data_IF_308099956981
#
_entry.id   IF_308099956981
#
_cell.length_a   1.000
_cell.length_b   1.000
_cell.length_c   1.000
_cell.angle_alpha   90.00
_cell.angle_beta   90.00
_cell.angle_gamma   90.00
#
_symmetry.space_group_name_H-M   'P 1'
#
loop_
_entity.id
_entity.type
_entity.pdbx_description
1 polymer ?
#
# COMPACT_ATOMS: atom_id res chain seq x y z
N UNK A 1 -33.50 -14.69 7.81
CA UNK A 1 -31.97 -14.91 7.18
C UNK A 1 -31.24 -13.91 7.15
N UNK A 2 -29.93 -13.84 7.76
CA UNK A 2 -28.73 -13.20 7.53
C UNK A 2 -27.85 -13.62 6.36
N UNK A 3 -27.60 -12.10 5.97
CA UNK A 3 -26.81 -11.80 4.51
C UNK A 3 -25.95 -11.39 5.18
N UNK A 4 -24.67 -11.70 4.38
CA UNK A 4 -23.19 -10.87 4.49
C UNK A 4 -22.67 -10.27 3.01
N UNK A 5 -22.20 -8.83 2.97
CA UNK A 5 -21.91 -8.87 1.82
C UNK A 5 -20.40 -8.27 2.11
N UNK A 6 -19.39 -8.51 2.06
CA UNK A 6 -18.55 -7.98 1.47
C UNK A 6 -18.00 -6.53 0.74
N UNK A 7 -18.14 -5.59 1.45
CA UNK A 7 -17.92 -4.33 1.15
C UNK A 7 -16.25 -4.24 1.05
N UNK A 8 -15.44 -4.87 -0.13
CA UNK A 8 -13.82 -4.58 -0.28
C UNK A 8 -13.44 -3.16 -0.60
N UNK A 9 -13.68 -2.28 0.22
CA UNK A 9 -13.69 -0.83 -0.02
C UNK A 9 -12.15 -0.40 0.11
N UNK A 10 -11.18 -0.95 0.76
CA UNK A 10 -9.97 -1.06 1.11
C UNK A 10 -9.02 -0.41 -0.13
N UNK A 11 -8.43 0.68 0.06
CA UNK A 11 -7.83 1.23 -1.62
C UNK A 11 -6.15 1.53 -0.63
N UNK A 12 -5.07 1.04 -1.54
CA UNK A 12 -3.72 2.21 -1.39
C UNK A 12 -3.52 2.87 -2.53
N UNK A 13 -2.78 3.85 -2.57
CA UNK A 13 -1.99 4.26 -3.38
C UNK A 13 -0.97 5.12 -3.42
N UNK A 14 -0.09 5.42 -4.07
CA UNK A 14 1.39 6.31 -4.24
C UNK A 14 1.14 7.51 -3.71
N UNK A 15 1.50 8.38 -2.80
CA UNK A 15 0.82 9.89 -3.00
C UNK A 15 1.52 10.82 -3.89
N UNK A 16 0.66 11.52 -4.48
CA UNK A 16 0.47 12.72 -5.59
C UNK A 16 1.56 13.54 -5.08
N UNK A 17 1.74 14.18 -3.95
CA UNK A 17 2.50 15.04 -3.34
C UNK A 17 4.17 14.72 -2.73
N UNK A 18 3.73 13.27 -2.20
CA UNK A 18 5.29 12.53 -1.95
C UNK A 18 5.06 11.33 -2.36
N UNK A 19 6.36 10.90 -3.74
CA UNK A 19 6.59 9.08 -3.36
C UNK A 19 6.68 8.67 -2.91
N UNK A 20 7.19 9.01 -1.67
CA UNK A 20 7.49 7.86 -0.94
C UNK A 20 6.85 7.68 0.24
N UNK A 21 5.28 8.24 0.32
CA UNK A 21 4.14 8.19 0.69
C UNK A 21 3.51 7.54 0.65
N UNK A 22 2.49 6.28 1.39
CA UNK A 22 1.62 5.60 0.52
C UNK A 22 0.25 6.33 1.67
N UNK A 23 -0.99 6.13 0.76
CA UNK A 23 -2.02 6.87 1.46
C UNK A 23 -3.36 5.42 1.48
N UNK A 24 -3.85 4.94 1.98
CA UNK A 24 -4.96 4.28 2.59
C UNK A 24 -6.40 4.71 2.24
N UNK A 25 -7.52 4.18 1.80
CA UNK A 25 -8.97 4.56 2.15
C UNK A 25 -9.43 3.19 2.60
N UNK A 26 -10.80 3.60 3.69
CA UNK A 26 -11.29 2.40 4.13
C UNK A 26 -12.31 2.64 3.56
N UNK A 27 -12.99 3.79 2.66
CA UNK A 27 -14.09 4.34 2.18
C UNK A 27 -14.54 4.58 0.50
N UNK A 28 -13.73 3.51 -0.46
CA UNK A 28 -13.98 3.73 -1.47
C UNK A 28 -13.17 4.86 -2.59
N UNK A 29 -12.05 5.56 -1.50
CA UNK A 29 -11.62 6.98 -2.20
C UNK A 29 -12.49 8.05 -1.84
N UNK A 30 -13.15 8.26 -1.20
CA UNK A 30 -14.32 9.23 -0.51
C UNK A 30 -13.11 10.35 0.21
N UNK A 31 -12.26 9.42 1.71
CA UNK A 31 -11.11 9.96 2.08
C UNK A 31 -9.99 9.25 2.22
N UNK A 32 -9.05 9.80 2.34
CA UNK A 32 -7.41 9.21 2.27
C UNK A 32 -6.86 9.23 3.32
N UNK A 33 -5.80 8.99 3.84
CA UNK A 33 -5.19 9.20 5.12
C UNK A 33 -3.93 8.44 4.87
N UNK A 34 -2.83 8.88 5.56
CA UNK A 34 -1.65 8.36 5.62
C UNK A 34 -1.20 7.34 5.90
N UNK A 35 -0.91 5.68 5.23
CA UNK A 35 -0.74 4.41 5.88
C UNK A 35 1.05 4.57 6.41
N UNK A 36 2.11 4.71 5.03
CA UNK A 36 2.94 4.91 5.20
C UNK A 36 3.41 6.40 5.08
N UNK A 37 4.81 7.07 5.95
CA UNK A 37 5.51 8.19 6.20
C UNK A 37 6.43 8.51 4.65
N UNK A 38 7.07 7.59 4.60
CA UNK A 38 8.33 7.13 3.77
C UNK A 38 9.57 6.67 4.43
N UNK A 39 10.46 6.07 3.93
CA UNK A 39 11.55 5.42 4.53
C UNK A 39 12.80 5.81 3.50
N UNK A 40 13.99 6.27 4.00
CA UNK A 40 15.13 6.08 2.91
C UNK A 40 15.63 4.83 2.43
N UNK A 41 15.26 3.73 3.45
CA UNK A 41 15.67 2.34 2.80
C UNK A 41 14.85 2.01 2.53
N UNK A 42 13.51 2.47 1.89
CA UNK A 42 12.60 1.87 0.59
C UNK A 42 12.91 2.37 -0.41
N UNK A 43 13.14 4.00 -0.01
CA UNK A 43 12.87 5.02 -0.90
C UNK A 43 11.93 5.43 -2.14
N UNK A 44 11.35 5.84 -3.06
CA UNK A 44 10.51 6.06 -3.73
C UNK A 44 9.48 4.82 -4.23
N UNK A 45 8.54 4.92 -4.32
CA UNK A 45 7.24 4.33 -4.84
C UNK A 45 6.66 4.67 -6.07
N UNK A 46 7.50 3.51 -7.43
CA UNK A 46 6.50 4.47 -8.69
C UNK A 46 5.31 2.87 -9.06
N UNK A 47 5.34 1.79 -8.47
CA UNK A 47 4.38 0.42 -8.99
C UNK A 47 3.93 0.06 -7.38
N UNK A 48 2.57 -0.13 -7.61
CA UNK A 48 2.17 -1.30 -6.49
C UNK A 48 1.30 -2.28 -7.34
N UNK A 49 1.19 -3.60 -6.35
CA UNK A 49 0.46 -4.56 -6.86
C UNK A 49 -0.12 -5.32 -5.89
N UNK A 50 -1.01 -6.31 -5.69
CA UNK A 50 -1.32 -7.39 -5.07
C UNK A 50 -1.61 -8.31 -5.23
N UNK A 51 -1.78 -9.18 -3.97
CA UNK A 51 -1.89 -10.83 -4.18
C UNK A 51 -2.90 -11.36 -3.02
N UNK A 52 -3.65 -11.13 -3.00
CA UNK A 52 -4.97 -11.07 -1.43
C UNK A 52 -4.41 -10.35 -0.63
N UNK A 53 -4.00 -10.35 0.25
CA UNK A 53 -3.51 -9.34 1.64
C UNK A 53 -2.27 -8.82 1.34
N UNK A 54 -1.24 -9.22 0.74
CA UNK A 54 0.18 -9.20 0.35
C UNK A 54 0.10 -7.61 -0.26
N UNK A 55 0.89 -6.58 -0.36
CA UNK A 55 1.33 -5.72 -1.20
C UNK A 55 2.52 -5.98 -1.67
N UNK A 56 2.80 -5.67 -2.72
CA UNK A 56 3.76 -5.37 -3.52
C UNK A 56 4.36 -3.94 -4.15
N UNK A 57 5.60 -3.64 -3.70
CA UNK A 57 5.81 -2.49 -4.50
C UNK A 57 7.26 -2.61 -5.12
N UNK A 58 7.39 -2.15 -6.58
CA UNK A 58 8.85 -1.81 -7.10
C UNK A 58 8.76 -0.21 -6.36
N UNK A 59 10.05 -0.37 -5.72
CA UNK A 59 10.77 1.51 -5.41
C UNK A 59 12.03 1.84 -5.73
N UNK A 60 12.31 2.54 -5.74
CA UNK A 60 14.09 3.19 -6.43
C UNK A 60 14.95 2.70 -5.74
N UNK A 61 15.04 1.77 -4.26
CA UNK A 61 16.27 1.19 -3.52
C UNK A 61 15.59 -0.51 -4.21
N UNK A 62 14.52 -0.83 -4.66
CA UNK A 62 14.58 -2.57 -5.09
C UNK A 62 13.18 -2.91 -4.94
N UNK A 63 12.64 -4.34 -5.06
CA UNK A 63 10.95 -4.81 -4.93
C UNK A 63 11.08 -5.05 -3.38
N UNK A 64 9.96 -3.99 -3.14
CA UNK A 64 9.70 -4.90 -1.55
C UNK A 64 8.18 -5.51 -1.25
N UNK A 65 7.72 -6.34 -0.76
CA UNK A 65 6.52 -6.71 -0.06
C UNK A 65 6.00 -6.13 1.29
N UNK A 66 4.77 -5.97 1.35
CA UNK A 66 3.95 -5.87 2.84
C UNK A 66 2.58 -7.05 2.73
N UNK A 67 3.01 -7.50 4.49
CA UNK A 67 1.81 -8.45 4.61
C UNK A 67 0.76 -7.61 5.62
N UNK A 68 1.48 -5.94 6.00
CA UNK A 68 0.68 -5.80 6.57
C UNK A 68 -0.30 -4.15 6.30
N UNK A 69 -0.48 -4.85 5.41
CA UNK A 69 -1.37 -3.63 4.07
C UNK A 69 -0.97 -2.51 4.30
N UNK A 70 0.17 -2.50 3.69
CA UNK A 70 1.18 -1.34 3.02
C UNK A 70 2.21 -0.57 4.41
N UNK A 71 1.79 -0.53 5.77
CA UNK A 71 2.25 -0.26 6.78
C UNK A 71 3.87 -0.20 7.12
N UNK A 72 4.45 -1.32 6.74
CA UNK A 72 5.59 -2.16 7.27
C UNK A 72 6.29 -2.96 5.68
N UNK A 73 7.10 -2.91 5.63
CA UNK A 73 7.99 -3.73 4.28
C UNK A 73 9.36 -4.43 4.57
N UNK A 74 9.23 -5.70 3.73
CA UNK A 74 10.35 -6.05 3.74
C UNK A 74 10.78 -6.52 2.60
N UNK A 75 12.27 -6.11 2.49
CA UNK A 75 12.61 -6.52 1.25
C UNK A 75 12.60 -7.92 0.52
N UNK A 76 12.57 -7.70 -0.99
CA UNK A 76 12.29 -9.06 -1.51
C UNK A 76 13.94 -9.68 -2.29
N UNK A 77 14.54 -10.17 -1.69
CA UNK A 77 15.73 -10.93 -2.12
C UNK A 77 15.42 -12.03 -3.11
N UNK A 78 16.14 -11.29 -4.50
CA UNK A 78 16.50 -12.04 -5.54
C UNK A 78 17.40 -13.13 -5.62
#
# INVERSE_FOLDING_TARGET
MSQIIYIGIKLIKISSENPYQLLVSNNAGISWSVVFEGSAELGSFFELGNKGATVFAKTSIGKFRSVTEGRDWTKINS
#
